data_IF_856743711450
#
_entry.id   IF_856743711450
#
_cell.length_a   1.000
_cell.length_b   1.000
_cell.length_c   1.000
_cell.angle_alpha   90.00
_cell.angle_beta   90.00
_cell.angle_gamma   90.00
#
_symmetry.space_group_name_H-M   'P 1'
#
loop_
_entity.id
_entity.type
_entity.pdbx_description
1 polymer ?
#
# COMPACT_ATOMS: atom_id res chain seq x y z
N UNK A 1 37.38 -0.69 -32.65
CA UNK A 1 37.14 -0.77 -31.58
C UNK A 1 36.64 -1.35 -30.39
N UNK A 2 37.19 -2.49 -30.08
CA UNK A 2 36.98 -3.61 -29.18
C UNK A 2 36.54 -2.41 -27.49
N UNK A 3 35.50 -2.91 -27.41
CA UNK A 3 34.70 -2.35 -25.96
C UNK A 3 35.59 -2.97 -24.60
N UNK A 4 36.43 -2.23 -23.95
CA UNK A 4 37.05 -2.64 -22.99
C UNK A 4 36.43 -3.80 -21.73
N UNK A 5 36.93 -4.73 -21.18
CA UNK A 5 36.22 -5.77 -20.62
C UNK A 5 35.81 -5.02 -19.52
N UNK A 6 35.84 -3.90 -19.12
CA UNK A 6 35.79 -3.03 -17.71
C UNK A 6 34.51 -2.11 -17.95
N UNK A 7 34.05 -2.18 -19.37
CA UNK A 7 32.98 -1.21 -19.53
C UNK A 7 31.50 -2.38 -19.58
N UNK A 8 32.06 -3.34 -19.60
CA UNK A 8 30.61 -4.27 -19.90
C UNK A 8 29.61 -4.59 -18.62
N UNK A 9 30.58 -4.63 -17.57
CA UNK A 9 30.40 -5.05 -16.17
C UNK A 9 29.00 -4.17 -15.52
N UNK A 10 29.73 -2.61 -15.01
CA UNK A 10 28.67 -1.76 -15.11
C UNK A 10 27.14 -1.89 -15.19
N UNK A 11 27.16 -1.71 -16.80
CA UNK A 11 25.55 -1.67 -17.82
C UNK A 11 24.51 -2.71 -17.24
N UNK A 12 25.79 -4.19 -17.34
CA UNK A 12 25.34 -5.25 -17.18
C UNK A 12 24.62 -5.69 -16.09
N UNK A 13 25.54 -5.12 -15.19
CA UNK A 13 24.72 -5.58 -13.49
C UNK A 13 23.46 -4.26 -13.18
N UNK A 14 23.53 -3.45 -13.86
CA UNK A 14 22.58 -2.29 -13.69
C UNK A 14 20.97 -2.82 -14.54
N UNK A 15 21.24 -2.95 -15.54
CA UNK A 15 19.93 -4.03 -16.29
C UNK A 15 19.77 -5.57 -15.50
N UNK A 16 20.49 -5.94 -15.52
CA UNK A 16 20.16 -7.03 -14.32
C UNK A 16 19.50 -7.03 -12.51
N UNK A 17 19.86 -5.78 -12.12
CA UNK A 17 19.21 -5.37 -10.95
C UNK A 17 18.07 -4.61 -11.09
N UNK A 18 17.64 -3.81 -12.31
CA UNK A 18 16.35 -3.35 -12.74
C UNK A 18 15.33 -4.62 -13.08
N UNK A 19 16.26 -5.94 -13.88
CA UNK A 19 14.77 -6.57 -14.10
C UNK A 19 14.68 -7.13 -13.01
N UNK A 20 15.75 -7.70 -11.91
CA UNK A 20 15.64 -8.21 -10.78
C UNK A 20 14.08 -7.40 -10.20
N UNK A 21 14.68 -5.78 -10.08
CA UNK A 21 14.08 -5.29 -9.38
C UNK A 21 12.19 -4.88 -10.05
N UNK A 22 12.51 -5.05 -11.14
CA UNK A 22 11.08 -4.70 -11.34
C UNK A 22 10.32 -6.62 -11.59
N UNK A 23 10.69 -7.40 -10.97
CA UNK A 23 10.19 -8.87 -11.09
C UNK A 23 9.85 -8.90 -9.40
N UNK A 24 10.65 -8.27 -8.74
CA UNK A 24 10.16 -8.09 -6.91
C UNK A 24 9.17 -7.50 -6.31
N UNK A 25 8.31 -8.10 -5.76
CA UNK A 25 7.64 -7.09 -4.92
C UNK A 25 7.67 -5.97 -3.56
N UNK A 26 9.19 -4.93 -4.15
CA UNK A 26 9.17 -4.22 -3.15
C UNK A 26 8.35 -3.29 -2.73
N UNK A 27 8.53 -3.23 -1.29
CA UNK A 27 7.53 -2.35 -0.02
C UNK A 27 8.35 -1.11 -0.46
N UNK A 28 7.79 -0.02 -1.04
CA UNK A 28 8.53 1.13 -1.24
C UNK A 28 7.44 2.33 0.08
N UNK A 29 8.83 3.32 0.53
CA UNK A 29 8.34 4.01 1.68
C UNK A 29 7.04 4.79 1.50
N UNK A 30 5.83 5.10 2.19
CA UNK A 30 4.85 6.18 2.23
C UNK A 30 5.30 6.95 2.64
N UNK A 31 5.96 7.63 2.51
CA UNK A 31 6.36 9.45 3.26
C UNK A 31 6.99 9.60 1.94
N UNK A 32 6.15 11.13 1.29
CA UNK A 32 6.88 11.62 0.11
C UNK A 32 8.31 11.95 0.00
N UNK A 33 8.74 12.20 1.32
CA UNK A 33 10.18 12.39 0.93
C UNK A 33 11.51 11.68 1.37
N UNK A 34 10.71 9.85 1.18
CA UNK A 34 11.80 9.26 1.65
C UNK A 34 11.75 8.02 0.55
N UNK A 35 12.94 7.80 -0.08
CA UNK A 35 12.75 7.36 -1.45
C UNK A 35 13.42 5.60 -0.98
N UNK A 36 13.19 4.93 0.56
CA UNK A 36 13.52 3.67 0.70
C UNK A 36 12.54 2.65 -0.13
N UNK A 37 13.24 1.52 -0.36
CA UNK A 37 12.32 0.44 -0.86
C UNK A 37 13.35 -0.81 -0.80
N UNK A 38 12.75 -1.76 0.13
CA UNK A 38 12.91 -3.44 0.33
C UNK A 38 11.92 -4.26 0.58
N UNK A 39 12.94 -5.56 0.54
CA UNK A 39 11.93 -6.55 0.98
C UNK A 39 10.80 -6.54 2.30
N UNK A 40 10.09 -7.36 1.99
CA UNK A 40 9.54 -7.59 3.06
C UNK A 40 9.78 -9.02 3.95
N UNK A 41 9.97 -8.81 5.08
CA UNK A 41 10.63 -10.04 5.93
C UNK A 41 9.01 -10.27 6.85
N UNK A 42 8.54 -11.58 5.77
CA UNK A 42 7.22 -12.28 6.31
C UNK A 42 7.54 -13.00 7.92
N UNK A 43 8.72 -12.48 8.11
CA UNK A 43 9.10 -13.50 9.65
C UNK A 43 9.28 -12.28 10.80
N UNK A 44 9.52 -11.06 10.48
CA UNK A 44 9.67 -10.01 11.13
C UNK A 44 8.72 -9.79 12.74
N UNK A 45 9.25 -9.40 13.50
CA UNK A 45 8.35 -9.54 14.72
C UNK A 45 7.02 -8.34 14.48
N UNK A 46 5.96 -8.73 14.47
CA UNK A 46 4.72 -7.44 14.46
C UNK A 46 4.34 -7.56 13.02
N UNK A 47 5.03 -8.12 12.27
CA UNK A 47 4.32 -8.86 10.41
C UNK A 47 2.56 -8.39 10.63
N UNK A 48 2.09 -7.56 9.71
CA UNK A 48 2.18 -7.00 8.30
C UNK A 48 3.27 -6.01 8.41
N UNK A 49 4.26 -5.56 8.94
CA UNK A 49 4.37 -4.12 8.87
C UNK A 49 6.06 -4.10 8.42
N UNK A 50 6.38 -2.99 7.99
CA UNK A 50 7.76 -2.10 7.73
C UNK A 50 8.35 -0.99 8.76
N UNK A 51 9.70 -1.28 8.63
CA UNK A 51 9.82 -0.04 9.27
C UNK A 51 11.00 0.64 8.14
N UNK A 52 11.57 1.53 8.54
CA UNK A 52 12.58 2.22 7.84
C UNK A 52 13.87 2.69 8.51
N UNK A 53 14.83 2.25 8.57
CA UNK A 53 15.71 2.49 9.33
C UNK A 53 16.35 3.81 9.18
N UNK A 54 16.92 4.28 10.18
CA UNK A 54 17.59 5.74 10.12
C UNK A 54 19.16 5.23 9.38
N UNK A 55 19.57 6.40 8.53
CA UNK A 55 18.93 7.55 8.84
C UNK A 55 17.45 7.92 7.58
N UNK A 56 17.16 7.32 7.59
CA UNK A 56 16.05 7.86 6.28
C UNK A 56 14.75 8.52 6.51
N UNK A 57 14.07 7.98 7.45
CA UNK A 57 12.46 8.57 7.67
C UNK A 57 11.94 8.05 9.38
N UNK A 58 12.55 7.00 9.98
CA UNK A 58 11.62 5.90 10.75
C UNK A 58 10.47 5.82 10.81
N UNK A 59 9.67 5.66 10.18
CA UNK A 59 8.09 6.02 9.81
C UNK A 59 7.86 4.45 9.61
N UNK A 60 6.62 3.62 10.10
CA UNK A 60 6.57 2.56 9.68
C UNK A 60 5.04 2.74 9.10
N UNK A 61 4.79 1.37 8.58
CA UNK A 61 3.76 1.34 7.08
C UNK A 61 3.26 -0.17 7.61
N UNK A 62 1.87 -0.09 7.39
CA UNK A 62 1.40 -1.11 7.18
C UNK A 62 1.53 -2.04 5.53
N UNK A 63 2.07 -3.40 5.71
CA UNK A 63 1.81 -4.03 4.27
C UNK A 63 1.54 -4.65 4.07
N UNK A 64 -0.01 -4.99 4.64
CA UNK A 64 -1.31 -5.09 3.75
C UNK A 64 -2.44 -3.81 2.93
N UNK A 65 -2.59 -3.38 3.64
CA UNK A 65 -3.19 -1.75 3.50
C UNK A 65 -2.52 -0.78 2.76
N UNK A 66 -1.49 -0.68 3.14
CA UNK A 66 -0.41 0.09 2.13
C UNK A 66 -0.91 1.38 3.02
N UNK A 67 -0.99 1.84 4.12
CA UNK A 67 -1.34 2.97 4.85
C UNK A 67 0.10 3.07 6.16
N UNK A 68 0.19 4.56 7.08
CA UNK A 68 1.04 4.21 7.88
C UNK A 68 0.30 3.45 8.77
N UNK A 69 1.43 2.99 9.68
CA UNK A 69 1.08 1.71 10.65
C UNK A 69 0.08 2.21 11.65
N UNK A 70 -0.54 1.13 12.33
CA UNK A 70 -1.83 1.59 12.87
C UNK A 70 -1.93 0.34 13.70
N UNK A 71 -1.72 0.93 15.64
CA UNK A 71 -2.70 -0.16 16.21
C UNK A 71 -3.70 -0.52 16.23
N UNK A 72 -4.62 -1.42 16.78
CA UNK A 72 -5.74 -1.47 17.67
C UNK A 72 -6.86 -1.30 15.86
N UNK A 73 -6.44 -0.74 15.26
CA UNK A 73 -7.42 -0.83 14.32
C UNK A 73 -6.85 -1.78 13.53
N UNK A 74 -7.82 -2.94 12.66
CA UNK A 74 -7.74 -4.00 11.52
C UNK A 74 -7.49 -2.50 10.12
N UNK A 75 -7.15 -3.58 9.26
CA UNK A 75 -7.16 -2.91 8.18
C UNK A 75 -8.10 -2.47 6.98
N UNK A 76 -9.02 -3.12 7.40
CA UNK A 76 -10.60 -3.06 7.20
C UNK A 76 -10.91 -1.56 7.43
N UNK A 77 -10.88 -1.52 9.00
CA UNK A 77 -10.80 -0.68 9.99
C UNK A 77 -10.47 1.14 8.90
N UNK A 78 -9.19 1.02 8.63
CA UNK A 78 -8.36 2.07 8.48
C UNK A 78 -8.84 2.72 7.18
N UNK A 79 -9.49 1.45 6.42
CA UNK A 79 -9.69 1.48 4.87
C UNK A 79 -11.10 2.50 5.25
N UNK A 80 -11.97 1.74 5.82
CA UNK A 80 -13.58 2.45 5.81
C UNK A 80 -13.48 4.14 6.22
N UNK A 81 -12.43 4.54 7.52
CA UNK A 81 -12.81 5.57 8.01
C UNK A 81 -11.23 6.30 6.53
N UNK A 82 -10.56 6.29 5.76
CA UNK A 82 -10.35 6.62 4.55
C UNK A 82 -11.18 6.96 3.68
N UNK A 83 -12.33 6.07 3.49
CA UNK A 83 -13.16 6.30 2.30
C UNK A 83 -14.26 7.48 2.87
N UNK A 84 -14.32 7.24 4.29
CA UNK A 84 -16.14 7.73 4.51
C UNK A 84 -15.25 9.34 4.69
N UNK A 85 -13.90 9.67 4.97
CA UNK A 85 -13.12 10.97 4.72
C UNK A 85 -13.51 11.54 2.86
N UNK A 86 -13.16 10.90 2.42
CA UNK A 86 -13.79 11.28 0.93
C UNK A 86 -14.63 11.38 0.78
N UNK A 87 -15.49 10.90 1.12
CA UNK A 87 -16.96 11.16 1.08
C UNK A 87 -17.78 12.23 1.02
N UNK A 88 -18.81 12.80 -0.21
CA UNK A 88 -19.39 13.81 0.19
C UNK A 88 -20.69 13.50 0.84
N UNK A 89 -21.33 15.00 1.84
CA UNK A 89 -22.26 15.07 2.57
C UNK A 89 -23.61 14.19 1.84
N UNK A 90 -23.88 14.19 0.40
CA UNK A 90 -24.91 13.86 -0.28
C UNK A 90 -24.99 12.15 0.20
N UNK A 91 -23.77 11.52 -0.45
CA UNK A 91 -23.55 10.30 -0.95
C UNK A 91 -23.48 9.43 1.19
N UNK A 92 -23.41 10.84 1.83
CA UNK A 92 -23.06 9.79 3.29
C UNK A 92 -24.47 9.81 3.57
N UNK A 93 -25.36 11.12 2.89
CA UNK A 93 -27.01 10.83 3.96
C UNK A 93 -27.76 9.79 2.63
N UNK A 94 -26.96 9.58 1.86
CA UNK A 94 -27.92 8.19 1.16
C UNK A 94 -27.49 7.18 1.78
N UNK A 95 -26.42 7.08 2.27
CA UNK A 95 -25.79 5.97 2.71
C UNK A 95 -25.94 5.82 4.23
N UNK A 96 -26.75 6.42 4.88
CA UNK A 96 -27.37 6.66 6.21
C UNK A 96 -28.79 6.46 5.84
N UNK A 97 -29.48 6.75 5.00
CA UNK A 97 -30.79 6.52 4.88
C UNK A 97 -31.10 5.02 4.43
N UNK A 98 -30.29 4.52 3.40
CA UNK A 98 -30.08 3.41 3.47
C UNK A 98 -30.25 2.10 4.40
N UNK A 99 -29.35 2.74 5.17
CA UNK A 99 -28.78 1.48 6.92
C UNK A 99 -30.08 2.18 7.64
N UNK A 100 -30.57 3.11 7.83
CA UNK A 100 -32.08 3.58 8.73
C UNK A 100 -33.04 2.49 8.01
N UNK A 101 -33.31 1.67 6.90
CA UNK A 101 -34.29 1.46 6.38
C UNK A 101 -33.88 0.00 6.63
N UNK A 102 -32.61 -0.10 6.79
CA UNK A 102 -32.64 -2.21 6.99
C UNK A 102 -32.35 -2.67 5.17
N UNK A 103 -32.00 -1.52 4.23
CA UNK A 103 -31.64 -1.46 2.51
C UNK A 103 -30.45 -2.07 2.27
N UNK A 104 -30.69 -3.50 1.97
CA UNK A 104 -29.54 -4.05 1.65
C UNK A 104 -29.53 -3.96 -0.14
N UNK A 105 -28.27 -4.18 -0.62
CA UNK A 105 -27.99 -4.19 -2.10
C UNK A 105 -28.22 -5.43 -2.61
N UNK A 106 -28.92 -5.65 -3.65
CA UNK A 106 -29.47 -6.77 -4.11
C UNK A 106 -27.62 -6.98 -4.74
N UNK A 107 -27.91 -8.83 -4.68
CA UNK A 107 -25.97 -9.33 -4.58
C UNK A 107 -26.15 -9.56 -6.86
N UNK A 108 -27.26 -9.38 -6.87
CA UNK A 108 -26.73 -9.37 -8.86
C UNK A 108 -27.19 -8.38 -9.73
N UNK A 109 -27.60 -6.92 -9.21
CA UNK A 109 -28.25 -6.18 -9.95
C UNK A 109 -27.60 -4.57 -8.88
N UNK A 110 -27.15 -5.17 -7.73
CA UNK A 110 -26.26 -2.91 -7.03
C UNK A 110 -27.29 -2.82 -6.41
N UNK A 111 -28.63 -2.52 -6.89
CA UNK A 111 -30.02 -1.84 -6.29
C UNK A 111 -29.74 -2.00 -5.11
N UNK A 112 -30.67 -1.05 -4.46
CA UNK A 112 -30.85 -1.16 -2.66
C UNK A 112 -32.41 -1.19 -3.21
N UNK A 113 -32.56 -2.49 -2.51
CA UNK A 113 -33.71 -2.71 -1.62
C UNK A 113 -34.07 -3.04 -0.15
N UNK A 114 -35.37 -2.63 -0.12
CA UNK A 114 -36.29 -2.74 1.02
C UNK A 114 -36.88 -3.60 1.75
#
# INVERSE_FOLDING_TARGET
MAARPDMLGAPFNLAAFEHWRAGTDLFTCLSPSCAFAGLLDPNAPGYPHVEYPFPTCKARSCATCLTPWHVDQTCAEVKSAALAAQMSDPERQTLMLIQSKDGKRCPNCQLVIE
#
